data_IF_168440948937
#
_entry.id   IF_168440948937
#
_cell.length_a   1.000
_cell.length_b   1.000
_cell.length_c   1.000
_cell.angle_alpha   90.00
_cell.angle_beta   90.00
_cell.angle_gamma   90.00
#
_symmetry.space_group_name_H-M   'P 1'
#
loop_
_entity.id
_entity.type
_entity.pdbx_description
1 polymer ?
#
# COMPACT_ATOMS: atom_id res chain seq x y z
N UNK A 1 -3.65 -1.04 7.22
CA UNK A 1 -3.86 -0.30 5.74
C UNK A 1 -2.48 -1.17 4.53
N UNK A 2 -2.93 -1.36 3.71
CA UNK A 2 -1.94 -2.31 2.33
C UNK A 2 -0.54 -0.93 2.33
N UNK A 3 0.31 -1.28 1.93
CA UNK A 3 1.17 -0.35 1.97
C UNK A 3 2.68 -0.81 0.90
N UNK A 4 3.74 -0.03 1.01
CA UNK A 4 4.77 -0.56 -0.19
C UNK A 4 5.47 0.17 -1.10
N UNK A 5 6.15 -0.74 -1.82
CA UNK A 5 6.75 0.16 -3.16
C UNK A 5 6.46 -1.08 -4.26
N UNK A 6 6.02 -0.41 -5.96
CA UNK A 6 6.00 -1.09 -6.79
C UNK A 6 7.27 -0.59 -7.51
N UNK A 7 7.69 -1.82 -8.37
CA UNK A 7 8.37 -1.42 -9.64
C UNK A 7 7.91 -1.11 -11.16
N UNK A 8 7.89 0.31 -11.39
CA UNK A 8 6.76 0.28 -12.85
C UNK A 8 8.40 0.74 -13.72
N UNK A 9 7.62 0.82 -15.26
CA UNK A 9 8.69 0.88 -16.42
C UNK A 9 7.91 1.97 -16.86
N UNK A 10 9.34 3.45 -17.02
CA UNK A 10 8.28 4.62 -17.87
C UNK A 10 8.18 4.47 -18.75
N UNK A 11 6.89 4.90 -19.35
CA UNK A 11 6.21 5.24 -20.84
C UNK A 11 7.24 5.40 -22.21
N UNK A 12 8.86 6.28 -21.37
CA UNK A 12 9.34 7.00 -22.27
C UNK A 12 10.60 6.55 -22.54
N UNK A 13 10.56 5.80 -21.83
CA UNK A 13 11.79 4.59 -21.79
C UNK A 13 12.35 4.29 -23.28
N UNK A 14 13.81 4.52 -23.72
CA UNK A 14 14.07 4.42 -24.89
C UNK A 14 15.01 2.85 -24.91
N UNK A 15 14.66 2.07 -23.50
CA UNK A 15 15.72 0.68 -23.62
C UNK A 15 14.05 0.22 -22.98
N UNK A 16 13.41 -0.13 -23.52
CA UNK A 16 12.15 -0.76 -22.86
C UNK A 16 12.19 -2.10 -22.62
N UNK A 17 12.57 -3.32 -23.40
CA UNK A 17 12.68 -4.41 -23.25
C UNK A 17 13.41 -4.84 -22.20
N UNK A 18 15.03 -4.15 -21.99
CA UNK A 18 15.56 -4.04 -20.73
C UNK A 18 15.03 -3.98 -19.55
N UNK A 19 14.11 -2.30 -19.45
CA UNK A 19 14.09 -1.82 -18.27
C UNK A 19 12.66 -2.81 -17.86
N UNK A 20 11.88 -3.37 -18.89
CA UNK A 20 10.60 -4.52 -18.21
C UNK A 20 11.64 -6.17 -17.55
N UNK A 21 12.75 -6.30 -18.27
CA UNK A 21 13.84 -7.48 -17.78
C UNK A 21 13.99 -7.39 -16.31
N UNK A 22 14.16 -5.95 -16.11
CA UNK A 22 15.00 -5.53 -15.00
C UNK A 22 13.98 -5.22 -13.70
N UNK A 23 12.52 -5.03 -14.10
CA UNK A 23 11.66 -4.90 -13.60
C UNK A 23 10.56 -6.38 -12.75
N UNK A 24 11.02 -7.25 -13.63
CA UNK A 24 10.26 -8.79 -13.96
C UNK A 24 11.64 -9.22 -12.65
N UNK A 25 12.83 -8.88 -13.08
CA UNK A 25 13.82 -10.05 -12.08
C UNK A 25 14.12 -9.23 -10.32
N UNK A 26 13.40 -7.83 -10.22
CA UNK A 26 13.26 -6.84 -9.33
C UNK A 26 11.99 -7.40 -8.19
N UNK A 27 11.04 -7.74 -8.96
CA UNK A 27 10.38 -8.36 -8.31
C UNK A 27 10.09 -10.03 -8.21
N UNK A 28 11.16 -10.73 -9.15
CA UNK A 28 11.24 -11.86 -8.87
C UNK A 28 11.66 -12.74 -7.71
N UNK A 29 11.40 -14.12 -7.59
CA UNK A 29 11.67 -14.52 -6.20
C UNK A 29 13.02 -14.51 -5.60
N UNK A 30 13.86 -14.38 -6.76
CA UNK A 30 15.30 -14.51 -6.59
C UNK A 30 15.49 -13.10 -5.41
N UNK A 31 15.04 -12.10 -6.21
CA UNK A 31 15.25 -10.87 -5.65
C UNK A 31 14.88 -10.52 -4.28
N UNK A 32 13.83 -10.94 -4.65
CA UNK A 32 12.73 -10.76 -2.93
C UNK A 32 12.95 -11.51 -2.01
N UNK A 33 13.88 -13.07 -2.15
CA UNK A 33 14.02 -13.57 -1.10
C UNK A 33 15.11 -13.29 -0.86
N UNK A 34 16.34 -13.04 -1.31
CA UNK A 34 17.61 -11.83 -1.36
C UNK A 34 17.03 -10.62 0.22
N UNK A 35 16.44 -9.76 -0.71
CA UNK A 35 15.81 -9.20 0.13
C UNK A 35 15.28 -9.06 1.46
N UNK A 36 14.29 -9.82 1.51
CA UNK A 36 13.65 -10.54 2.58
C UNK A 36 14.52 -10.97 4.03
N UNK A 37 15.60 -11.68 3.52
CA UNK A 37 16.87 -12.33 4.11
C UNK A 37 17.52 -11.06 4.75
N UNK A 38 18.09 -10.46 3.54
CA UNK A 38 19.25 -8.96 4.00
C UNK A 38 18.60 -8.23 4.70
N UNK A 39 17.14 -7.43 4.21
CA UNK A 39 16.87 -6.10 4.94
C UNK A 39 15.58 -6.63 5.68
N UNK A 40 14.78 -8.11 6.31
CA UNK A 40 13.63 -7.87 6.39
C UNK A 40 11.95 -7.57 5.96
N UNK A 41 12.40 -7.40 4.23
CA UNK A 41 11.71 -6.88 3.47
C UNK A 41 10.30 -7.73 3.10
N UNK A 42 9.36 -7.32 3.31
CA UNK A 42 8.51 -8.19 3.19
C UNK A 42 7.77 -8.74 1.74
N UNK A 43 8.04 -9.75 1.28
CA UNK A 43 7.55 -10.12 -0.12
C UNK A 43 6.45 -9.79 0.07
N UNK A 44 6.34 -9.98 -1.66
CA UNK A 44 5.01 -9.66 -2.41
C UNK A 44 4.46 -10.87 -2.99
N UNK A 45 5.59 -12.28 -2.67
CA UNK A 45 5.22 -13.58 -2.99
C UNK A 45 4.51 -14.80 -1.85
N UNK A 46 3.85 -14.44 -1.91
CA UNK A 46 3.27 -15.72 -0.64
C UNK A 46 3.62 -16.47 -0.31
N UNK A 47 4.27 -17.58 -1.51
CA UNK A 47 5.16 -19.06 -1.19
C UNK A 47 6.53 -18.28 -0.52
N UNK A 48 6.89 -17.20 -0.47
CA UNK A 48 8.31 -16.51 0.32
C UNK A 48 7.89 -16.63 1.81
N UNK A 49 7.31 -16.55 2.44
CA UNK A 49 6.40 -16.48 3.40
C UNK A 49 6.71 -18.29 4.26
N UNK A 50 7.00 -19.26 3.21
CA UNK A 50 6.99 -20.36 3.96
C UNK A 50 8.28 -21.22 3.52
N UNK A 51 9.19 -20.24 3.23
CA UNK A 51 10.42 -20.59 2.91
C UNK A 51 11.32 -20.62 4.33
N UNK A 52 12.11 -21.99 4.09
CA UNK A 52 13.07 -22.40 5.36
C UNK A 52 14.31 -21.56 5.67
N UNK A 53 14.78 -20.74 4.47
CA UNK A 53 15.71 -20.20 5.11
C UNK A 53 15.60 -18.67 5.34
N UNK A 54 14.35 -17.88 4.59
CA UNK A 54 13.87 -16.38 5.07
C UNK A 54 13.60 -17.01 6.86
N UNK A 55 12.19 -18.16 7.77
CA UNK A 55 12.27 -18.22 8.32
C UNK A 55 13.59 -18.30 9.50
N UNK A 56 14.20 -19.03 9.35
CA UNK A 56 15.91 -18.94 10.00
C UNK A 56 15.92 -17.62 10.02
N UNK A 57 16.54 -17.01 8.93
CA UNK A 57 17.72 -15.47 9.03
C UNK A 57 16.49 -14.70 9.84
N UNK A 58 15.22 -14.32 9.50
CA UNK A 58 14.58 -13.78 9.22
C UNK A 58 12.84 -13.70 10.23
N UNK A 59 12.84 -14.34 11.44
CA UNK A 59 11.45 -15.20 11.95
C UNK A 59 10.31 -14.55 11.99
N UNK A 60 10.51 -13.10 11.57
CA UNK A 60 9.44 -11.89 11.96
C UNK A 60 8.81 -12.32 10.51
N UNK A 61 9.17 -12.72 9.58
CA UNK A 61 8.68 -12.29 8.15
C UNK A 61 7.71 -13.61 7.48
N UNK A 62 7.18 -14.82 8.17
CA UNK A 62 6.42 -15.90 8.35
C UNK A 62 4.90 -15.45 9.44
N UNK A 63 5.14 -14.65 9.88
CA UNK A 63 4.63 -13.82 11.28
C UNK A 63 3.34 -13.01 9.94
N UNK A 64 3.91 -12.38 9.28
CA UNK A 64 3.18 -11.45 8.65
C UNK A 64 2.25 -11.95 7.22
N UNK A 65 2.21 -13.34 6.96
CA UNK A 65 1.67 -13.62 5.74
C UNK A 65 0.05 -13.43 6.29
N UNK A 66 -0.53 -13.53 7.43
CA UNK A 66 -1.75 -13.39 7.54
C UNK A 66 -2.15 -11.97 7.45
N UNK A 67 -1.33 -11.05 8.36
CA UNK A 67 -1.40 -9.62 7.93
C UNK A 67 -1.35 -8.88 6.38
N UNK A 68 -0.72 -9.44 5.78
CA UNK A 68 -0.57 -9.13 4.34
C UNK A 68 -1.91 -9.52 3.70
N UNK A 69 -2.32 -10.66 3.92
CA UNK A 69 -3.38 -11.32 2.98
C UNK A 69 -4.55 -10.49 3.30
N UNK A 70 -4.84 -10.05 4.44
CA UNK A 70 -5.96 -9.40 4.86
C UNK A 70 -5.38 -7.77 4.76
N UNK A 71 -4.99 -7.38 4.22
CA UNK A 71 -3.75 -5.83 4.33
C UNK A 71 -4.98 -5.18 3.31
N UNK A 72 -5.88 -4.10 3.71
CA UNK A 72 -6.86 -3.29 2.68
C UNK A 72 -6.23 -2.26 2.46
N UNK A 73 -5.95 -2.38 0.95
CA UNK A 73 -5.40 -0.49 0.30
C UNK A 73 -6.00 0.49 0.57
N UNK A 74 -5.69 1.78 0.76
CA UNK A 74 -6.29 2.89 0.94
C UNK A 74 -6.96 3.16 -0.57
N UNK A 75 -8.23 3.89 -0.41
CA UNK A 75 -8.95 4.19 -1.97
C UNK A 75 -8.47 5.08 -3.26
N UNK A 76 -6.84 4.47 -3.50
CA UNK A 76 -6.42 5.43 -3.95
C UNK A 76 -7.00 5.12 -6.08
N UNK A 77 -6.95 3.59 -6.32
CA UNK A 77 -7.77 3.37 -7.25
C UNK A 77 -9.01 4.49 -7.99
N UNK A 78 -10.23 4.44 -6.82
CA UNK A 78 -11.43 4.72 -6.99
C UNK A 78 -11.19 6.67 -6.99
N UNK A 79 -10.20 7.19 -6.18
CA UNK A 79 -10.07 8.40 -5.98
C UNK A 79 -9.07 8.88 -7.24
N UNK A 80 -8.22 8.30 -7.66
CA UNK A 80 -7.42 8.77 -8.83
C UNK A 80 -6.48 9.78 -8.42
N UNK A 81 -6.53 10.55 -9.17
CA UNK A 81 -6.06 12.30 -9.11
C UNK A 81 -6.48 13.20 -8.07
N UNK A 82 -7.65 12.44 -6.81
CA UNK A 82 -8.11 13.28 -6.08
C UNK A 82 -7.82 12.77 -4.75
N UNK A 83 -6.55 11.94 -4.70
CA UNK A 83 -6.61 10.94 -3.79
C UNK A 83 -5.68 11.48 -2.16
N UNK A 84 -4.73 12.55 -3.02
CA UNK A 84 -4.03 13.38 -2.24
C UNK A 84 -5.52 14.22 -1.16
N UNK A 85 -6.55 14.55 -1.73
CA UNK A 85 -7.22 15.48 -1.20
C UNK A 85 -8.67 14.95 -0.26
N UNK A 86 -8.89 13.42 -0.76
CA UNK A 86 -9.15 12.62 0.10
C UNK A 86 -8.90 12.24 1.30
N UNK A 87 -7.73 12.12 0.95
CA UNK A 87 -6.93 12.00 2.06
C UNK A 87 -6.94 12.71 3.55
N UNK A 88 -6.55 13.89 2.77
CA UNK A 88 -6.76 15.12 3.79
C UNK A 88 -8.20 15.63 4.37
N UNK A 89 -9.18 14.93 3.94
CA UNK A 89 -10.19 15.40 4.54
C UNK A 89 -10.51 14.11 5.63
N UNK A 90 -10.30 13.32 4.94
CA UNK A 90 -10.15 11.94 6.42
C UNK A 90 -9.10 12.02 7.44
N UNK A 91 -7.99 12.55 7.43
CA UNK A 91 -7.21 12.80 8.54
C UNK A 91 -7.55 13.94 9.37
N UNK A 92 -7.85 14.99 8.57
CA UNK A 92 -8.75 16.13 9.71
C UNK A 92 -9.56 15.38 10.68
N UNK A 93 -10.71 14.88 9.53
CA UNK A 93 -11.84 14.31 10.33
C UNK A 93 -11.66 13.55 11.39
N UNK A 94 -10.39 12.97 11.84
CA UNK A 94 -9.37 11.66 12.56
C UNK A 94 -9.04 12.46 13.61
N UNK A 95 -8.41 13.86 12.80
CA UNK A 95 -7.53 14.76 13.95
C UNK A 95 -8.99 15.42 14.95
N UNK A 96 -9.58 16.17 14.50
CA UNK A 96 -10.73 16.59 15.14
C UNK A 96 -11.29 15.59 16.26
N UNK A 97 -11.83 14.27 16.24
CA UNK A 97 -12.74 13.38 16.92
C UNK A 97 -11.10 13.37 17.82
N UNK A 98 -10.39 12.92 17.58
CA UNK A 98 -9.12 12.37 18.43
C UNK A 98 -8.53 13.92 19.24
N UNK A 99 -8.63 14.89 18.89
CA UNK A 99 -8.50 16.10 19.66
C UNK A 99 -9.64 16.45 20.81
N UNK A 100 -10.75 15.88 20.49
CA UNK A 100 -12.00 16.24 21.19
C UNK A 100 -12.94 17.46 20.31
N UNK A 101 -12.69 18.02 19.53
CA UNK A 101 -13.34 19.26 18.77
C UNK A 101 -14.06 18.69 18.34
N UNK A 102 -15.67 18.05 18.98
CA UNK A 102 -16.63 17.43 18.39
C UNK A 102 -16.81 15.97 18.53
N UNK A 103 -17.77 15.26 18.49
CA UNK A 103 -18.03 13.91 18.48
C UNK A 103 -17.62 13.01 17.13
N UNK A 104 -17.35 12.32 17.24
CA UNK A 104 -16.76 11.12 16.20
C UNK A 104 -17.88 11.16 14.93
N UNK A 105 -19.58 11.25 15.23
CA UNK A 105 -20.49 11.17 14.91
C UNK A 105 -20.52 12.44 13.68
N UNK A 106 -20.65 13.32 14.51
CA UNK A 106 -20.50 14.49 13.67
C UNK A 106 -19.84 15.08 12.83
N UNK A 107 -18.15 14.26 13.17
CA UNK A 107 -16.81 14.69 12.18
C UNK A 107 -16.95 13.84 10.82
N UNK A 108 -17.16 12.64 11.37
CA UNK A 108 -17.49 11.88 10.02
C UNK A 108 -18.98 12.22 9.18
N UNK A 109 -19.82 12.59 9.73
CA UNK A 109 -21.33 12.98 8.74
C UNK A 109 -20.53 14.25 8.15
N UNK A 110 -19.68 15.39 8.77
CA UNK A 110 -19.65 16.43 7.67
C UNK A 110 -18.44 16.02 6.62
N UNK A 111 -17.47 14.73 7.28
CA UNK A 111 -16.29 14.02 6.33
C UNK A 111 -17.46 13.35 4.89
N UNK A 112 -18.18 12.38 5.03
CA UNK A 112 -19.17 11.69 4.48
C UNK A 112 -19.92 12.79 3.04
N UNK A 113 -20.46 14.27 3.84
CA UNK A 113 -20.87 15.40 2.61
C UNK A 113 -19.93 15.59 2.16
N UNK A 114 -18.74 16.04 2.98
CA UNK A 114 -17.23 16.40 1.86
C UNK A 114 -16.68 15.02 0.87
N UNK A 115 -16.85 13.94 1.18
CA UNK A 115 -16.18 12.74 0.25
C UNK A 115 -17.46 12.35 -0.61
N UNK A 116 -18.69 13.03 -0.82
CA UNK A 116 -19.78 12.74 -1.65
C UNK A 116 -19.48 14.40 -2.68
N UNK A 117 -19.09 15.03 -1.89
CA UNK A 117 -19.35 16.36 -3.38
C UNK A 117 -17.35 16.52 -3.85
N UNK A 118 -16.45 15.76 -3.41
CA UNK A 118 -15.33 15.72 -3.81
C UNK A 118 -15.49 14.10 -4.83
N UNK A 119 -16.38 13.52 -4.85
CA UNK A 119 -16.73 12.60 -5.59
C UNK A 119 -17.08 13.02 -6.91
N UNK A 120 -18.63 13.81 -6.44
CA UNK A 120 -19.44 13.68 -7.68
C UNK A 120 -19.94 13.09 -8.74
N UNK A 121 -19.83 13.26 -10.29
CA UNK A 121 -20.09 11.90 -11.17
C UNK A 121 -19.11 11.35 -11.00
N UNK A 122 -17.47 11.34 -10.77
CA UNK A 122 -16.56 10.78 -11.57
C UNK A 122 -15.98 9.59 -10.85
N UNK A 123 -16.74 8.21 -9.73
CA UNK A 123 -16.41 7.76 -9.11
C UNK A 123 -17.63 7.06 -8.61
#
# INVERSE_FOLDING_TARGET
TLGGWNVAVSQHSEHKDAAIALALYLAGPEVQKRRAIASSSLPTLPALYDDAEIAAAQPIIPLWKDVLANAVPRPSAPAKVKYNELSSKFWSAAHETLSGNGSAAENLEVLELDLTDLKGDAW
#
